data_IF_583637191774
#
_entry.id   IF_583637191774
#
_cell.length_a   1.000
_cell.length_b   1.000
_cell.length_c   1.000
_cell.angle_alpha   90.00
_cell.angle_beta   90.00
_cell.angle_gamma   90.00
#
_symmetry.space_group_name_H-M   'P 1'
#
loop_
_entity.id
_entity.type
_entity.pdbx_description
1 polymer ?
#
# COMPACT_ATOMS: atom_id res chain seq x y z
N UNK A 1 -6.46 -32.78 -2.36
CA UNK A 1 -7.06 -32.23 -3.22
C UNK A 1 -7.91 -31.11 -2.10
N UNK A 2 -7.69 -29.56 -3.11
CA UNK A 2 -8.42 -28.94 -2.66
C UNK A 2 -8.42 -28.00 -1.71
N UNK A 3 -7.18 -27.22 -1.54
CA UNK A 3 -7.14 -25.43 -1.44
C UNK A 3 -8.68 -24.86 -0.44
N UNK A 4 -7.81 -24.35 0.49
CA UNK A 4 -8.63 -23.14 1.58
C UNK A 4 -7.84 -22.15 1.15
N UNK A 5 -8.88 -21.95 -0.48
CA UNK A 5 -8.64 -20.56 -0.70
C UNK A 5 -10.31 -19.82 -0.43
N UNK A 6 -10.40 -19.54 0.77
CA UNK A 6 -11.32 -18.63 1.44
C UNK A 6 -10.87 -17.15 1.69
N UNK A 7 -10.64 -16.06 1.23
CA UNK A 7 -10.23 -14.98 1.94
C UNK A 7 -11.43 -14.17 2.48
N UNK A 8 -11.18 -14.20 4.17
CA UNK A 8 -12.48 -14.19 4.75
C UNK A 8 -12.27 -12.55 4.77
N UNK A 9 -12.66 -11.76 4.26
CA UNK A 9 -12.97 -10.06 4.20
C UNK A 9 -12.75 -9.61 2.47
N UNK A 10 -14.22 -9.56 2.70
CA UNK A 10 -14.63 -8.06 1.52
C UNK A 10 -13.42 -7.24 2.01
N UNK A 11 -12.88 -6.63 1.38
CA UNK A 11 -11.78 -5.51 1.50
C UNK A 11 -12.60 -4.06 0.71
N UNK A 12 -13.89 -3.83 1.68
CA UNK A 12 -14.70 -2.50 0.87
C UNK A 12 -13.60 -1.62 0.73
N UNK A 13 -13.71 -1.15 -0.48
CA UNK A 13 -13.10 0.16 -1.00
C UNK A 13 -13.26 1.42 0.43
N UNK A 14 -14.07 1.26 1.28
CA UNK A 14 -14.18 2.35 2.27
C UNK A 14 -13.29 2.35 3.26
N UNK A 15 -12.15 1.49 3.73
CA UNK A 15 -10.94 1.47 4.46
C UNK A 15 -9.97 1.66 4.13
N UNK A 16 -9.58 2.02 2.66
CA UNK A 16 -8.56 2.75 1.44
C UNK A 16 -8.59 3.99 2.28
N UNK A 17 -8.78 4.88 2.04
CA UNK A 17 -8.42 6.09 2.80
C UNK A 17 -8.49 6.58 3.60
N UNK A 18 -8.53 5.93 5.06
CA UNK A 18 -8.39 5.76 6.16
C UNK A 18 -6.64 5.07 6.45
N UNK A 19 -6.73 3.41 5.69
CA UNK A 19 -5.04 3.32 5.50
C UNK A 19 -4.43 4.50 4.71
N UNK A 20 -4.67 5.17 4.02
CA UNK A 20 -3.57 5.75 3.73
C UNK A 20 -3.69 7.23 4.13
N UNK A 21 -4.51 7.40 4.98
CA UNK A 21 -3.99 8.81 6.24
C UNK A 21 -3.51 8.20 7.00
N UNK A 22 -3.45 7.39 7.55
CA UNK A 22 -2.32 6.01 8.58
C UNK A 22 -1.12 6.15 8.02
N UNK A 23 -0.70 5.75 6.83
CA UNK A 23 0.36 5.58 6.05
C UNK A 23 0.52 6.80 5.30
N UNK A 24 0.16 8.02 5.70
CA UNK A 24 0.44 9.29 5.32
C UNK A 24 1.64 9.60 4.86
N UNK A 25 2.72 9.55 5.40
CA UNK A 25 4.02 10.08 5.23
C UNK A 25 4.90 9.48 4.61
N UNK A 26 4.81 7.85 4.38
CA UNK A 26 5.11 6.73 3.77
C UNK A 26 4.56 6.71 1.76
N UNK A 27 3.52 7.10 2.07
CA UNK A 27 2.43 7.24 0.92
C UNK A 27 2.99 8.94 0.04
N UNK A 28 3.07 9.90 1.15
CA UNK A 28 3.82 11.12 0.41
C UNK A 28 5.63 11.27 -0.11
N UNK A 29 6.55 10.18 0.26
CA UNK A 29 7.52 10.00 0.05
C UNK A 29 7.49 9.06 -1.43
N UNK A 30 6.48 8.10 -1.15
CA UNK A 30 6.81 7.57 -2.58
C UNK A 30 6.07 8.40 -3.53
N UNK A 31 4.67 9.24 -3.58
CA UNK A 31 4.07 10.11 -4.37
C UNK A 31 5.26 11.26 -4.89
N UNK A 32 5.64 11.55 -4.05
CA UNK A 32 7.43 12.71 -4.39
C UNK A 32 8.10 11.93 -5.21
N UNK A 33 8.42 10.86 -5.18
CA UNK A 33 9.36 9.81 -6.04
C UNK A 33 8.76 9.72 -7.00
N UNK A 34 7.55 9.06 -7.36
CA UNK A 34 6.96 8.95 -8.65
C UNK A 34 6.96 9.96 -9.31
N UNK A 35 6.49 11.24 -8.51
CA UNK A 35 6.05 12.84 -9.14
C UNK A 35 7.34 13.22 -9.99
N UNK A 36 8.84 13.09 -9.17
CA UNK A 36 9.61 13.31 -9.30
C UNK A 36 10.51 12.92 -11.29
N UNK A 37 9.38 12.01 -11.63
CA UNK A 37 10.04 11.59 -12.49
C UNK A 37 8.95 11.30 -13.37
N UNK A 38 7.95 12.36 -14.26
CA UNK A 38 6.73 12.38 -14.68
C UNK A 38 7.12 11.92 -16.08
N UNK A 39 8.27 11.48 -16.68
CA UNK A 39 8.35 11.58 -18.06
C UNK A 39 8.72 9.74 -18.32
N UNK A 40 9.70 8.80 -17.64
CA UNK A 40 10.32 8.03 -17.91
C UNK A 40 10.37 7.40 -16.32
N UNK A 41 8.70 6.85 -15.46
CA UNK A 41 9.27 6.34 -14.02
C UNK A 41 9.76 4.70 -14.18
N UNK A 42 11.02 4.24 -14.64
CA UNK A 42 12.16 2.79 -14.39
C UNK A 42 10.78 2.07 -13.40
N UNK A 43 10.81 0.72 -13.79
CA UNK A 43 10.40 -0.19 -12.97
C UNK A 43 11.65 0.04 -11.87
N UNK A 44 11.33 0.08 -10.39
CA UNK A 44 12.28 -0.06 -9.32
C UNK A 44 12.94 1.01 -8.96
N UNK A 45 12.78 2.53 -9.57
CA UNK A 45 13.65 3.33 -9.55
C UNK A 45 12.90 3.92 -8.10
N UNK A 46 11.52 3.94 -7.73
CA UNK A 46 10.62 4.04 -6.06
C UNK A 46 10.73 2.75 -5.56
N UNK A 47 11.61 1.71 -5.64
CA UNK A 47 11.36 0.22 -4.88
C UNK A 47 11.54 0.63 -3.15
N UNK A 48 12.33 1.48 -2.95
CA UNK A 48 12.19 1.43 -1.15
C UNK A 48 11.47 2.40 -0.72
N UNK A 49 10.61 3.56 -1.40
CA UNK A 49 9.23 4.10 -0.68
C UNK A 49 8.51 3.66 -0.88
N UNK A 50 8.15 2.52 -2.09
CA UNK A 50 7.47 1.96 -2.26
C UNK A 50 6.88 0.36 -1.19
N UNK A 51 8.44 -0.04 -1.00
CA UNK A 51 8.60 -1.34 0.36
C UNK A 51 7.44 -0.41 1.36
N UNK A 52 8.42 0.45 1.93
CA UNK A 52 8.69 1.08 3.15
C UNK A 52 6.54 2.03 3.13
N UNK A 53 6.00 1.98 2.16
CA UNK A 53 4.65 2.10 2.30
C UNK A 53 3.69 0.72 1.91
N UNK A 54 4.20 0.28 1.46
CA UNK A 54 3.68 -1.15 1.11
C UNK A 54 3.17 -1.96 2.58
N UNK A 55 4.85 -1.84 3.64
CA UNK A 55 4.64 -2.17 4.29
C UNK A 55 3.81 -1.89 5.59
N UNK A 56 3.55 -0.60 5.76
CA UNK A 56 2.66 0.36 6.53
C UNK A 56 1.61 0.35 6.17
N UNK A 57 0.87 -0.19 5.16
CA UNK A 57 -0.88 -0.56 4.46
C UNK A 57 -0.62 -2.26 5.29
N UNK A 58 0.32 -3.04 4.82
CA UNK A 58 0.44 -4.24 4.71
C UNK A 58 -0.41 -4.14 6.68
N UNK A 59 0.64 -3.90 7.67
CA UNK A 59 0.14 -3.34 8.82
C UNK A 59 -1.02 -3.19 9.39
N UNK A 60 -1.17 -1.70 9.08
CA UNK A 60 -2.10 -0.78 9.45
C UNK A 60 -3.58 -1.84 8.78
N UNK A 61 -3.43 -2.69 8.24
CA UNK A 61 -4.48 -3.48 7.50
C UNK A 61 -4.79 -4.73 8.27
N UNK A 62 -3.81 -5.30 8.91
CA UNK A 62 -3.80 -6.44 9.69
C UNK A 62 -4.42 -5.70 10.68
N UNK A 63 -4.38 -4.46 11.22
CA UNK A 63 -4.70 -3.87 12.70
C UNK A 63 -6.02 -3.86 12.39
N UNK A 64 -7.23 -3.28 11.35
CA UNK A 64 -8.30 -3.28 10.70
C UNK A 64 -9.29 -4.29 10.80
N UNK A 65 -8.42 -5.51 10.58
CA UNK A 65 -9.40 -6.25 10.39
C UNK A 65 -9.50 -7.05 11.84
N UNK A 66 -9.24 -6.78 12.88
CA UNK A 66 -9.34 -7.62 14.45
C UNK A 66 -10.13 -6.61 15.17
#
# INVERSE_FOLDING_TARGET
MSARTGIPGRWTTRSIPRLLVECRLQAAAYGRCVSADATELRKGACAREFEAFKLCITEAARRSTR
#
